data_IF_167162533510
#
_entry.id   IF_167162533510
#
_cell.length_a   1.000
_cell.length_b   1.000
_cell.length_c   1.000
_cell.angle_alpha   90.00
_cell.angle_beta   90.00
_cell.angle_gamma   90.00
#
_symmetry.space_group_name_H-M   'P 1'
#
loop_
_entity.id
_entity.type
_entity.pdbx_description
1 polymer ?
#
# COMPACT_ATOMS: atom_id res chain seq x y z
N UNK A 1 3.68 -0.25 -5.84
CA UNK A 1 1.90 0.31 -6.17
C UNK A 1 1.74 -0.43 -7.34
N UNK A 2 0.86 -1.61 -7.15
CA UNK A 2 0.08 -2.17 -7.95
C UNK A 2 -1.50 -1.58 -8.42
N UNK A 3 -1.57 -0.27 -7.95
CA UNK A 3 -2.69 0.73 -8.12
C UNK A 3 -2.62 1.25 -9.66
N UNK A 4 -2.95 0.38 -10.49
CA UNK A 4 -2.22 1.03 -12.22
C UNK A 4 -3.44 1.65 -12.60
N UNK A 5 -4.80 2.09 -11.77
CA UNK A 5 -5.61 3.43 -12.23
C UNK A 5 -5.41 4.55 -11.61
N UNK A 6 -5.29 4.47 -10.40
CA UNK A 6 -4.55 5.82 -9.85
C UNK A 6 -4.03 5.72 -8.35
N UNK A 7 -2.78 5.67 -9.33
CA UNK A 7 -1.32 5.18 -8.69
C UNK A 7 -0.93 6.71 -7.64
N UNK A 8 -0.65 6.15 -6.83
CA UNK A 8 -0.01 7.49 -5.75
C UNK A 8 1.22 7.24 -5.06
N UNK A 9 1.79 6.49 -5.49
CA UNK A 9 3.24 5.67 -4.34
C UNK A 9 4.15 6.73 -4.68
N UNK A 10 4.33 7.02 -6.24
CA UNK A 10 5.59 7.74 -6.89
C UNK A 10 5.23 9.25 -5.87
N UNK A 11 3.88 9.54 -5.96
CA UNK A 11 3.86 10.84 -5.32
C UNK A 11 4.17 11.60 -3.54
N UNK A 12 3.63 10.46 -2.82
CA UNK A 12 4.19 9.94 -1.50
C UNK A 12 5.48 10.24 -1.39
N UNK A 13 6.65 9.62 -2.06
CA UNK A 13 8.06 9.38 -2.18
C UNK A 13 8.58 10.83 -2.78
N UNK A 14 7.71 11.30 -3.54
CA UNK A 14 8.62 12.58 -4.36
C UNK A 14 9.55 11.91 -5.95
N UNK A 15 8.77 10.70 -5.81
CA UNK A 15 9.79 10.15 -7.17
C UNK A 15 8.73 10.39 -8.89
N UNK A 16 9.54 10.40 -9.68
CA UNK A 16 9.13 10.36 -11.14
C UNK A 16 7.80 9.39 -11.21
N UNK A 17 6.52 9.85 -11.52
CA UNK A 17 5.59 9.12 -11.67
C UNK A 17 5.20 8.63 -13.40
N UNK A 18 6.55 9.10 -14.19
CA UNK A 18 6.83 8.47 -15.21
C UNK A 18 7.80 7.32 -15.55
N UNK A 19 8.68 7.68 -14.09
CA UNK A 19 9.73 6.71 -14.51
C UNK A 19 9.07 5.36 -14.87
N UNK A 20 9.77 4.20 -15.37
CA UNK A 20 9.84 2.89 -15.50
C UNK A 20 8.91 2.29 -13.75
N UNK A 21 7.94 1.30 -13.91
CA UNK A 21 7.58 0.87 -12.64
C UNK A 21 7.27 -0.52 -12.46
N UNK A 22 5.69 -1.14 -11.85
CA UNK A 22 5.51 -2.45 -12.37
C UNK A 22 4.98 -2.44 -13.40
N UNK A 23 4.04 -1.81 -14.32
CA UNK A 23 3.71 -2.06 -15.55
C UNK A 23 4.66 -2.45 -16.45
N UNK A 24 5.61 -1.69 -17.00
CA UNK A 24 7.11 -1.38 -17.96
C UNK A 24 7.45 -3.44 -17.05
N UNK A 25 7.50 -3.31 -16.37
CA UNK A 25 8.83 -4.16 -15.48
C UNK A 25 7.36 -5.78 -15.99
N UNK A 26 6.62 -6.26 -15.86
CA UNK A 26 5.18 -6.63 -16.18
C UNK A 26 4.91 -6.78 -17.28
N UNK A 27 5.07 -5.55 -18.35
CA UNK A 27 5.38 -5.65 -20.23
C UNK A 27 6.33 -6.21 -20.25
N UNK A 28 7.41 -6.51 -19.75
CA UNK A 28 8.95 -6.69 -19.94
C UNK A 28 9.78 -5.63 -20.87
N UNK A 29 9.63 -4.31 -20.85
CA UNK A 29 10.05 -3.03 -21.33
C UNK A 29 10.99 -2.75 -20.45
N UNK A 30 11.03 -3.14 -19.59
CA UNK A 30 12.14 -2.56 -18.51
C UNK A 30 12.48 -3.73 -17.58
N UNK A 31 14.12 -3.25 -17.06
CA UNK A 31 14.47 -4.49 -16.02
C UNK A 31 13.80 -3.88 -14.36
N UNK A 32 13.88 -4.92 -13.91
CA UNK A 32 13.77 -4.43 -11.99
C UNK A 32 14.47 -4.01 -11.79
N UNK A 33 16.09 -3.48 -12.00
CA UNK A 33 16.89 -2.40 -11.27
C UNK A 33 16.46 -1.10 -11.93
N UNK A 34 15.76 -1.07 -13.28
CA UNK A 34 15.10 0.20 -13.81
C UNK A 34 13.78 0.65 -12.91
N UNK A 35 13.33 0.19 -12.49
CA UNK A 35 12.28 0.24 -11.80
C UNK A 35 11.65 0.42 -10.13
N UNK A 36 12.84 0.08 -9.67
CA UNK A 36 13.23 0.39 -8.01
C UNK A 36 14.16 1.49 -7.49
N UNK A 37 13.31 2.12 -6.54
CA UNK A 37 14.09 3.14 -6.20
C UNK A 37 14.25 3.16 -4.62
N UNK A 38 15.68 2.91 -4.02
CA UNK A 38 15.81 3.53 -2.88
C UNK A 38 15.72 4.76 -2.41
N UNK A 39 14.60 4.59 -1.06
CA UNK A 39 13.92 5.88 -0.88
C UNK A 39 15.35 6.54 0.55
N UNK A 40 15.99 7.32 0.45
CA UNK A 40 17.01 8.05 1.11
C UNK A 40 16.91 8.07 2.43
N UNK A 41 18.02 7.66 3.35
CA UNK A 41 17.76 7.67 4.83
C UNK A 41 17.37 6.50 5.10
N UNK A 42 16.77 5.59 4.55
CA UNK A 42 16.16 4.36 4.63
C UNK A 42 16.10 2.79 4.42
N UNK A 43 16.26 2.22 4.48
CA UNK A 43 16.38 0.98 3.61
C UNK A 43 15.23 0.38 2.39
N UNK A 44 13.95 1.41 2.91
CA UNK A 44 13.17 1.29 2.07
C UNK A 44 13.49 0.90 0.51
N UNK A 45 12.50 0.30 -0.18
CA UNK A 45 12.56 0.13 -1.83
C UNK A 45 11.20 0.27 -2.19
N UNK A 46 11.08 1.13 -3.13
CA UNK A 46 9.67 1.67 -3.34
C UNK A 46 9.86 0.95 -5.42
N UNK A 47 8.78 0.32 -5.59
CA UNK A 47 8.76 -0.04 -7.03
C UNK A 47 6.98 0.67 -7.20
N UNK A 48 7.21 1.82 -8.07
CA UNK A 48 6.15 2.70 -8.47
C UNK A 48 5.06 1.95 -9.36
N UNK A 49 4.15 2.44 -9.50
CA UNK A 49 3.23 1.63 -11.05
C UNK A 49 3.87 1.52 -11.96
N UNK A 50 4.73 2.52 -12.64
CA UNK A 50 4.85 3.17 -14.14
C UNK A 50 3.73 4.20 -14.62
N UNK A 51 4.16 3.76 -16.42
CA UNK A 51 2.98 4.44 -17.04
C UNK A 51 1.83 3.98 -16.85
N UNK A 52 0.68 4.30 -16.82
CA UNK A 52 -1.02 3.85 -16.80
C UNK A 52 -1.05 3.07 -17.55
N UNK A 53 -1.15 1.78 -17.65
CA UNK A 53 -1.68 1.09 -18.75
C UNK A 53 -2.72 0.98 -19.43
N UNK A 54 -3.51 0.52 -20.86
CA UNK A 54 -4.65 0.25 -20.85
C UNK A 54 -5.34 -0.89 -20.56
N UNK A 55 -4.99 -1.81 -20.13
CA UNK A 55 -5.46 -2.73 -19.46
C UNK A 55 -5.05 -3.62 -18.18
N UNK A 56 -5.05 -2.72 -16.55
CA UNK A 56 -4.06 -3.45 -15.95
C UNK A 56 -4.26 -4.37 -15.26
N UNK A 57 -6.17 -5.26 -15.16
CA UNK A 57 -5.87 -6.30 -15.33
C UNK A 57 -5.24 -7.57 -15.67
N UNK A 58 -4.95 -7.57 -16.82
CA UNK A 58 -4.28 -8.35 -17.88
C UNK A 58 -3.03 -8.46 -17.69
N UNK A 59 -1.95 -7.25 -17.07
CA UNK A 59 -0.86 -7.20 -16.91
C UNK A 59 -0.98 -8.08 -14.93
N UNK A 60 -2.01 -7.82 -14.45
CA UNK A 60 -1.96 -8.67 -13.09
C UNK A 60 -2.28 -10.27 -13.22
N UNK A 61 -3.24 -10.16 -14.34
CA UNK A 61 -3.02 -11.56 -14.63
C UNK A 61 -2.09 -12.64 -15.14
N UNK A 62 -1.08 -11.89 -15.87
CA UNK A 62 -0.03 -12.37 -16.36
C UNK A 62 0.74 -13.30 -15.41
N UNK A 63 1.62 -14.34 -16.33
CA UNK A 63 2.51 -15.18 -15.89
C UNK A 63 3.85 -14.49 -15.48
N UNK A 64 3.88 -12.65 -15.96
CA UNK A 64 4.94 -12.05 -16.00
C UNK A 64 4.94 -11.67 -14.45
N UNK A 65 3.48 -11.05 -14.29
CA UNK A 65 3.38 -10.37 -12.82
C UNK A 65 3.72 -11.19 -11.61
N UNK A 66 3.01 -12.67 -11.67
CA UNK A 66 3.36 -13.54 -10.92
C UNK A 66 4.80 -14.22 -10.95
N UNK A 67 5.66 -14.24 -11.71
CA UNK A 67 7.27 -14.34 -11.98
C UNK A 67 8.01 -12.99 -11.32
N UNK A 68 7.43 -11.72 -11.48
CA UNK A 68 7.93 -10.79 -10.72
C UNK A 68 7.88 -10.54 -9.04
N UNK A 69 6.61 -10.96 -8.35
CA UNK A 69 6.27 -11.45 -7.16
C UNK A 69 7.29 -12.00 -6.57
N UNK A 70 6.96 -13.40 -7.14
CA UNK A 70 8.52 -14.37 -6.86
C UNK A 70 9.97 -13.58 -6.68
N UNK A 71 10.44 -13.26 -7.86
CA UNK A 71 11.49 -12.65 -7.78
C UNK A 71 11.84 -11.18 -6.73
N UNK A 72 10.96 -10.90 -6.37
CA UNK A 72 10.76 -9.55 -5.50
C UNK A 72 10.82 -10.46 -3.63
N UNK A 73 10.03 -11.50 -3.92
CA UNK A 73 9.61 -12.18 -2.27
C UNK A 73 11.05 -12.70 -2.35
N UNK A 74 12.45 -13.47 -3.21
CA UNK A 74 13.27 -14.06 -2.76
C UNK A 74 14.45 -12.59 -2.62
N UNK A 75 14.44 -11.56 -2.93
CA UNK A 75 15.06 -10.43 -2.99
C UNK A 75 14.99 -9.71 -1.98
N UNK A 76 13.64 -9.54 -1.25
CA UNK A 76 13.03 -8.80 -0.04
C UNK A 76 12.63 -9.93 1.07
N UNK A 77 12.57 -9.39 2.58
CA UNK A 77 12.11 -10.56 3.20
C UNK A 77 10.78 -9.93 3.60
N UNK A 78 10.18 -8.71 3.46
CA UNK A 78 8.87 -8.29 2.83
C UNK A 78 8.51 -7.36 2.04
N UNK A 79 7.08 -7.82 1.01
CA UNK A 79 7.05 -7.18 -0.06
C UNK A 79 6.00 -6.76 0.49
N UNK A 80 5.36 -4.89 0.49
CA UNK A 80 3.75 -4.58 0.33
C UNK A 80 3.39 -4.15 -0.67
N UNK A 81 2.41 -4.93 -1.11
CA UNK A 81 1.84 -4.73 -2.12
C UNK A 81 0.79 -3.61 -1.99
N UNK A 82 0.12 -2.26 -2.38
CA UNK A 82 -0.33 -1.61 -2.61
C UNK A 82 -1.38 -1.71 -3.58
N UNK A 83 -3.32 -1.66 -3.43
CA UNK A 83 -4.26 -1.89 -4.59
C UNK A 83 -4.91 -0.94 -4.60
N UNK A 84 -5.78 -1.03 -5.81
CA UNK A 84 -6.83 -0.28 -5.79
C UNK A 84 -8.40 -1.00 -4.68
N UNK A 85 -9.30 -0.38 -4.30
CA UNK A 85 -10.19 -0.56 -3.43
C UNK A 85 -11.08 -2.05 -4.29
N UNK A 86 -11.18 -2.80 -3.33
CA UNK A 86 -12.11 -4.12 -3.75
C UNK A 86 -13.09 -4.17 -4.30
N UNK A 87 -14.02 -3.28 -4.41
CA UNK A 87 -15.25 -3.07 -4.98
C UNK A 87 -15.54 -2.72 -5.83
N UNK A 88 -14.70 -1.72 -5.87
CA UNK A 88 -14.20 -0.85 -7.24
C UNK A 88 -13.89 -1.74 -8.38
N UNK A 89 -12.86 -2.37 -8.53
CA UNK A 89 -12.30 -3.65 -9.72
C UNK A 89 -11.78 -4.77 -9.30
N UNK A 90 -11.58 -5.76 -10.03
CA UNK A 90 -11.04 -6.89 -9.72
C UNK A 90 -9.75 -7.08 -9.72
N UNK A 91 -9.00 -5.78 -9.64
CA UNK A 91 -7.09 -5.66 -9.41
C UNK A 91 -6.61 -6.54 -8.24
N UNK A 92 -7.32 -5.81 -7.28
CA UNK A 92 -7.24 -6.16 -5.74
C UNK A 92 -7.09 -7.95 -5.53
N UNK A 93 -8.60 -8.62 -5.68
CA UNK A 93 -8.50 -9.41 -5.73
C UNK A 93 -7.68 -10.50 -6.17
N UNK A 94 -7.01 -10.33 -7.97
CA UNK A 94 -6.35 -10.64 -8.58
C UNK A 94 -4.87 -10.82 -7.68
N UNK A 95 -4.65 -9.96 -7.40
CA UNK A 95 -3.13 -9.90 -6.35
C UNK A 95 -3.28 -10.32 -5.09
N UNK A 96 -4.64 -10.17 -4.26
CA UNK A 96 -5.00 -10.93 -3.58
C UNK A 96 -4.57 -12.38 -3.06
N UNK A 97 -4.59 -12.91 -4.05
CA UNK A 97 -4.69 -14.50 -4.58
C UNK A 97 -3.83 -14.91 -5.12
N UNK A 98 -1.94 -14.39 -5.31
CA UNK A 98 -1.35 -14.49 -5.60
C UNK A 98 -0.28 -13.82 -4.14
N UNK A 99 -0.48 -12.89 -2.87
CA UNK A 99 -0.01 -12.67 -1.82
C UNK A 99 0.39 -13.58 -1.09
N UNK A 100 0.95 -14.27 0.03
CA UNK A 100 1.10 -14.62 1.38
C UNK A 100 -0.14 -14.43 1.89
N UNK A 101 -0.37 -13.16 2.33
CA UNK A 101 -1.48 -12.76 3.05
C UNK A 101 -2.09 -10.99 2.98
N UNK A 102 -3.40 -11.05 3.20
CA UNK A 102 -3.91 -9.60 2.56
C UNK A 102 -4.52 -8.82 4.09
N UNK A 103 -3.59 -7.42 4.13
CA UNK A 103 -5.15 -6.56 5.37
C UNK A 103 -5.80 -6.24 4.69
N UNK A 104 -6.94 -6.33 5.01
CA UNK A 104 -7.91 -5.32 4.69
C UNK A 104 -8.36 -4.16 5.44
N UNK A 105 -7.91 -3.39 4.94
CA UNK A 105 -8.05 -1.61 5.59
C UNK A 105 -9.58 -0.99 5.19
N UNK A 106 -10.01 -0.62 6.64
CA UNK A 106 -11.49 0.22 6.54
C UNK A 106 -11.38 1.57 6.71
N UNK A 107 -11.86 2.72 6.19
CA UNK A 107 -12.08 3.68 7.19
C UNK A 107 -12.87 3.60 8.09
N UNK A 108 -12.32 4.36 8.84
CA UNK A 108 -13.75 4.29 10.24
C UNK A 108 -14.90 5.81 9.68
N UNK A 109 -16.23 5.40 10.08
CA UNK A 109 -16.74 6.25 9.83
C UNK A 109 -17.46 6.64 8.34
N UNK A 110 -16.61 5.95 7.58
CA UNK A 110 -16.41 6.32 5.95
C UNK A 110 -17.31 4.85 5.31
N UNK A 111 -16.52 3.32 5.55
CA UNK A 111 -16.71 2.65 5.08
C UNK A 111 -17.65 1.85 5.84
N UNK A 112 -19.42 1.26 4.89
CA UNK A 112 -20.47 1.00 5.53
C UNK A 112 -20.08 -0.41 5.72
N UNK A 113 -20.93 -0.97 6.97
CA UNK A 113 -20.68 -2.29 7.12
C UNK A 113 -20.70 -3.31 6.19
N UNK A 114 -21.33 -3.33 5.92
CA UNK A 114 -22.58 -4.29 4.50
C UNK A 114 -21.61 -4.08 3.34
N UNK A 115 -20.49 -2.90 2.88
CA UNK A 115 -19.65 -2.90 2.08
C UNK A 115 -18.36 -3.73 2.53
N UNK A 116 -17.98 -3.66 3.97
CA UNK A 116 -16.96 -4.31 3.99
C UNK A 116 -17.05 -5.75 4.01
N UNK A 117 -18.24 -6.10 4.02
CA UNK A 117 -18.53 -7.53 4.30
C UNK A 117 -18.39 -7.98 2.99
N UNK A 118 -19.03 -7.57 1.83
CA UNK A 118 -19.04 -7.87 0.79
C UNK A 118 -17.43 -8.08 0.07
N UNK A 119 -16.93 -7.14 0.39
CA UNK A 119 -15.30 -6.77 0.21
C UNK A 119 -15.23 -8.17 0.62
N UNK A 120 -15.03 -8.43 1.52
CA UNK A 120 -14.31 -9.72 2.26
C UNK A 120 -14.57 -11.06 1.66
N UNK A 121 -16.00 -10.94 1.69
CA UNK A 121 -16.58 -12.49 0.66
C UNK A 121 -15.99 -12.08 -1.16
N UNK A 122 -15.72 -10.99 -0.77
CA UNK A 122 -14.85 -11.12 -2.52
C UNK A 122 -13.52 -11.56 -2.63
N UNK A 123 -12.51 -11.04 -1.72
CA UNK A 123 -11.34 -11.84 -1.69
C UNK A 123 -11.44 -13.35 -0.90
N UNK A 124 -12.52 -13.41 -0.19
CA UNK A 124 -12.73 -15.20 -0.21
C UNK A 124 -13.01 -16.33 -1.36
N UNK A 125 -13.49 -15.87 -2.26
CA UNK A 125 -13.83 -16.28 -3.35
C UNK A 125 -12.82 -15.89 -3.99
N UNK A 126 -11.78 -15.51 -3.94
CA UNK A 126 -10.59 -15.27 -4.94
C UNK A 126 -9.56 -16.18 -4.37
N UNK A 127 -9.62 -16.93 -3.22
CA UNK A 127 -9.21 -17.76 -1.93
C UNK A 127 -7.96 -17.19 -1.59
N UNK A 128 -8.43 -15.50 -1.34
CA UNK A 128 -7.32 -14.45 -0.86
C UNK A 128 -6.88 -15.17 0.83
N UNK A 129 -5.64 -15.17 1.69
CA UNK A 129 -5.68 -15.63 2.69
C UNK A 129 -5.68 -13.98 3.11
N UNK A 130 -6.54 -14.16 4.57
CA UNK A 130 -6.88 -12.55 5.23
C UNK A 130 -6.33 -13.06 6.43
N UNK A 131 -4.89 -11.94 6.73
CA UNK A 131 -4.48 -12.27 8.09
C UNK A 131 -5.34 -11.05 8.73
N UNK A 132 -5.84 -10.10 8.33
CA UNK A 132 -6.61 -9.32 9.39
C UNK A 132 -6.90 -8.01 8.97
N UNK A 133 -8.03 -7.10 9.74
CA UNK A 133 -8.52 -6.41 9.33
C UNK A 133 -7.96 -5.10 9.87
N UNK A 134 -7.73 -3.79 9.09
CA UNK A 134 -7.80 -2.17 10.40
C UNK A 134 -8.56 -1.33 9.96
N UNK A 135 -9.01 -0.94 11.22
CA UNK A 135 -9.37 0.58 10.89
C UNK A 135 -8.59 1.54 11.15
N UNK A 136 -9.16 2.12 9.67
CA UNK A 136 -7.82 3.29 9.77
C UNK A 136 -8.74 4.67 9.57
N UNK A 137 -8.06 5.85 10.02
CA UNK A 137 -8.44 6.78 10.52
C UNK A 137 -9.67 6.86 10.89
N UNK A 138 -9.12 6.07 12.51
CA UNK A 138 -10.49 6.20 13.91
C UNK A 138 -9.78 7.76 14.19
N UNK A 139 -11.19 8.07 14.90
CA UNK A 139 -11.58 9.83 15.33
C UNK A 139 -11.40 9.39 17.01
N UNK A 140 -10.79 9.47 17.98
CA UNK A 140 -10.01 8.92 18.99
C UNK A 140 -11.52 10.26 19.71
N UNK A 141 -11.84 10.97 19.19
CA UNK A 141 -12.55 11.89 20.12
C UNK A 141 -14.02 11.69 20.13
N UNK A 142 -14.70 10.58 18.90
CA UNK A 142 -15.61 10.53 18.60
C UNK A 142 -15.77 9.34 19.27
N UNK A 143 -14.34 8.20 19.03
CA UNK A 143 -14.66 6.84 19.64
C UNK A 143 -14.83 7.23 21.26
N UNK A 144 -14.44 7.87 22.00
CA UNK A 144 -14.82 8.03 23.31
C UNK A 144 -16.20 7.94 24.23
N UNK A 145 -16.86 8.48 22.76
CA UNK A 145 -18.16 8.75 23.30
C UNK A 145 -18.88 7.82 22.48
N UNK A 146 -18.57 7.10 21.94
CA UNK A 146 -19.21 5.37 21.56
C UNK A 146 -18.76 4.26 22.41
N UNK A 147 -17.63 4.48 22.74
CA UNK A 147 -17.17 3.23 24.05
C UNK A 147 -16.87 3.39 25.27
N UNK A 148 -17.04 4.73 25.72
CA UNK A 148 -17.39 5.69 26.56
C UNK A 148 -18.32 4.63 28.17
N UNK A 149 -19.49 3.89 28.24
CA UNK A 149 -19.77 2.98 28.79
C UNK A 149 -18.98 1.67 29.13
N UNK A 150 -17.79 1.68 28.13
CA UNK A 150 -16.73 0.78 28.75
C UNK A 150 -14.95 0.79 28.89
N UNK A 151 -15.35 2.56 29.59
CA UNK A 151 -14.27 3.05 30.14
C UNK A 151 -13.81 2.88 31.62
N UNK A 152 -13.96 1.68 31.74
CA UNK A 152 -13.75 1.62 32.93
C UNK A 152 -12.60 0.67 33.09
N UNK A 153 -11.97 0.14 31.99
CA UNK A 153 -10.49 -0.39 31.51
C UNK A 153 -9.63 0.95 30.84
N UNK A 154 -10.10 2.08 30.80
CA UNK A 154 -9.08 3.07 29.72
C UNK A 154 -8.86 3.76 30.54
N UNK A 155 -8.64 4.42 32.10
CA UNK A 155 -8.13 5.53 32.41
C UNK A 155 -6.78 5.47 32.92
N UNK A 156 -6.29 4.37 32.56
CA UNK A 156 -4.55 3.83 33.11
C UNK A 156 -3.40 3.96 31.45
N UNK A 157 -3.91 3.75 30.29
CA UNK A 157 -2.99 3.46 29.78
C UNK A 157 -2.87 4.40 28.29
N UNK A 158 -4.00 4.68 27.66
CA UNK A 158 -4.18 5.17 26.24
C UNK A 158 -3.84 7.10 26.51
N UNK A 159 -3.99 7.78 27.27
CA UNK A 159 -4.08 9.23 27.65
C UNK A 159 -2.78 9.60 27.19
N UNK A 160 -2.03 9.28 26.96
CA UNK A 160 -0.49 9.88 26.83
C UNK A 160 -0.21 9.30 25.76
N UNK A 161 -0.94 8.40 25.24
CA UNK A 161 -0.12 8.28 23.38
C UNK A 161 -0.29 9.42 22.73
N UNK A 162 -1.68 10.13 22.19
CA UNK A 162 -2.03 10.96 21.64
C UNK A 162 -1.40 12.16 21.92
N UNK A 163 -1.04 12.93 22.90
CA UNK A 163 0.03 13.86 23.09
C UNK A 163 1.55 13.70 22.63
N UNK A 164 2.11 12.62 22.27
CA UNK A 164 3.36 12.67 22.25
C UNK A 164 3.65 12.21 20.54
N UNK A 165 2.52 11.84 19.63
CA UNK A 165 2.22 10.99 18.68
C UNK A 165 1.78 12.28 17.46
N UNK A 166 0.48 12.90 18.30
CA UNK A 166 -0.43 13.73 17.00
C UNK A 166 0.37 14.93 16.81
N UNK A 167 1.83 15.59 17.94
CA UNK A 167 2.47 16.85 17.63
C UNK A 167 3.56 16.69 16.24
N UNK A 168 4.03 15.43 16.18
CA UNK A 168 5.19 15.47 15.53
C UNK A 168 4.90 14.84 13.95
N UNK A 169 3.58 14.78 13.93
CA UNK A 169 3.06 13.95 12.54
C UNK A 169 2.05 15.28 11.72
N UNK A 170 1.72 15.98 11.91
CA UNK A 170 1.18 17.36 11.24
C UNK A 170 2.16 18.06 10.91
N UNK A 171 3.51 18.25 11.53
CA UNK A 171 4.40 19.70 11.17
C UNK A 171 5.41 19.34 10.19
N UNK A 172 5.48 17.77 9.45
CA UNK A 172 6.80 17.24 8.14
C UNK A 172 5.92 17.41 7.13
N UNK A 173 4.09 17.31 6.87
CA UNK A 173 3.79 17.52 5.40
C UNK A 173 3.94 18.62 4.90
N UNK A 174 3.96 19.83 5.18
CA UNK A 174 4.23 21.38 4.78
C UNK A 174 5.10 21.92 4.82
N UNK A 175 6.72 20.90 4.24
CA UNK A 175 7.97 21.89 4.08
C UNK A 175 8.52 21.64 2.61
N UNK A 176 8.66 22.48 1.67
CA UNK A 176 9.19 22.48 0.39
C UNK A 176 9.74 21.92 0.32
N UNK A 177 9.78 21.98 -1.53
CA UNK A 177 10.53 20.82 -2.23
C UNK A 177 11.94 20.80 -2.59
N UNK A 178 12.38 19.60 -1.82
CA UNK A 178 14.03 19.39 -1.74
C UNK A 178 14.71 19.25 -2.97
N UNK A 179 15.82 19.61 -3.49
CA UNK A 179 16.40 19.42 -4.71
C UNK A 179 16.70 18.17 -5.24
N UNK A 180 17.39 18.16 -6.21
CA UNK A 180 17.41 16.91 -7.23
C UNK A 180 18.38 16.10 -6.02
N UNK A 181 18.10 15.15 -6.39
CA UNK A 181 18.94 14.06 -5.43
C UNK A 181 19.85 13.42 -6.41
N UNK A 182 21.00 13.50 -6.17
CA UNK A 182 21.95 12.24 -6.96
C UNK A 182 21.72 10.74 -6.47
N UNK A 183 21.41 9.55 -7.47
CA UNK A 183 21.08 8.28 -7.64
C UNK A 183 22.34 7.55 -7.29
N UNK A 184 21.93 7.01 -5.97
CA UNK A 184 22.60 5.83 -6.01
C UNK A 184 22.40 4.67 -6.66
N UNK A 185 23.64 3.93 -6.95
CA UNK A 185 23.26 2.90 -7.80
C UNK A 185 23.08 1.48 -7.07
N UNK A 186 21.69 1.13 -7.38
CA UNK A 186 21.12 0.00 -7.14
C UNK A 186 22.11 -1.67 -7.24
N UNK A 187 22.25 -2.26 -6.10
CA UNK A 187 23.01 -3.61 -6.45
C UNK A 187 21.86 -4.31 -7.67
N UNK A 188 22.77 -4.52 -8.80
CA UNK A 188 22.91 -5.26 -9.91
C UNK A 188 22.15 -6.96 -9.31
N UNK A 189 20.82 -6.96 -9.74
CA UNK A 189 20.20 -8.31 -9.76
C UNK A 189 20.77 -9.13 -10.98
N UNK A 190 20.94 -10.17 -11.03
CA UNK A 190 21.38 -10.96 -12.02
C UNK A 190 20.00 -12.25 -12.34
#
# INVERSE_FOLDING_TARGET
>A
DADMRRPSIAKCYALDPNAPGLSELVAGTAKLSDCIHQIEGSKLMVLTSGVIPPNPLELLHSERFARSLEALAKHFEIVIIDTPPVELVSDAAVVAARASGVIFVTKAHSTPYPLARKSLQRLRRAEAHIIGVVLNALDFNKAEKYYGEYSGYGKHGYGNYSSTYGGTYGKTYGGKAASAQTRTPVPVIN
#
